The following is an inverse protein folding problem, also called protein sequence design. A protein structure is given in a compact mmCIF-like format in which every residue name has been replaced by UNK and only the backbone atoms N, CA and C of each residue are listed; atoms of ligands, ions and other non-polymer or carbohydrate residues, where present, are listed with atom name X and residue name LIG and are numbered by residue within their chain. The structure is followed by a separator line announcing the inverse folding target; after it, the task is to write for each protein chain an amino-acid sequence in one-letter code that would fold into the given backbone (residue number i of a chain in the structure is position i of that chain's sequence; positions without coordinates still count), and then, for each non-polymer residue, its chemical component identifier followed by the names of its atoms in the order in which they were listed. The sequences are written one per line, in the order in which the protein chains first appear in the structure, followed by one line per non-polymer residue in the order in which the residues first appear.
data_IF_697466906940
#
_entry.id   IF_697466906940
#
_cell.length_a   1.000
_cell.length_b   1.000
_cell.length_c   1.000
_cell.angle_alpha   90.00
_cell.angle_beta   90.00
_cell.angle_gamma   90.00
#
_symmetry.space_group_name_H-M   'P 1'
#
loop_
_entity.id
_entity.type
_entity.pdbx_description
1 polymer ?
#
# COMPACT_ATOMS: atom_id res chain seq x y z
N UNK A 1 6.33 1.76 -14.92
CA UNK A 1 5.94 0.87 -13.82
C UNK A 1 5.06 2.18 -12.84
N UNK A 2 3.54 1.71 -12.83
CA UNK A 2 2.84 2.58 -12.38
C UNK A 2 3.36 2.21 -10.91
N UNK A 3 3.14 3.44 -9.86
CA UNK A 3 3.07 3.69 -8.37
C UNK A 3 4.36 2.94 -7.96
N UNK A 4 5.70 3.09 -8.68
CA UNK A 4 6.94 2.98 -8.27
C UNK A 4 7.13 3.59 -6.52
N UNK A 5 6.88 4.56 -6.25
CA UNK A 5 6.73 5.38 -5.36
C UNK A 5 5.79 4.75 -3.80
N UNK A 6 5.29 3.52 -3.79
CA UNK A 6 4.25 3.06 -2.77
C UNK A 6 5.44 2.25 -3.09
N UNK A 7 5.74 1.36 -3.90
CA UNK A 7 7.03 -0.03 -3.38
C UNK A 7 7.78 0.60 -3.00
N UNK A 8 8.30 1.24 -3.40
CA UNK A 8 10.05 1.65 -2.19
C UNK A 8 9.65 1.95 -1.27
N UNK A 9 8.46 2.77 -0.60
CA UNK A 9 8.17 2.80 0.63
C UNK A 9 8.10 2.09 1.63
N UNK A 10 6.98 0.54 0.46
CA UNK A 10 6.82 -0.63 1.40
C UNK A 10 8.24 -1.59 1.44
N UNK A 11 8.98 -1.55 0.60
CA UNK A 11 10.79 -1.65 0.48
C UNK A 11 11.72 -1.10 1.74
N UNK A 12 11.12 0.10 2.07
CA UNK A 12 12.20 1.03 2.32
C UNK A 12 11.75 0.79 4.00
N UNK A 13 10.27 0.85 4.17
CA UNK A 13 9.73 0.26 5.82
C UNK A 13 9.60 -1.18 5.87
N UNK A 14 10.05 -1.89 5.09
CA UNK A 14 10.44 -3.71 5.17
C UNK A 14 8.60 -4.28 5.27
N UNK A 15 8.03 -3.47 5.06
CA UNK A 15 6.39 -3.53 4.77
C UNK A 15 6.02 -4.19 3.82
N UNK A 16 5.27 -5.87 3.80
CA UNK A 16 4.97 -7.18 3.80
C UNK A 16 3.62 -6.19 2.73
N UNK A 17 3.16 -6.58 1.67
CA UNK A 17 2.06 -6.61 0.95
C UNK A 17 0.57 -6.58 1.43
N UNK A 18 0.95 -7.87 2.14
CA UNK A 18 -0.22 -8.42 2.92
C UNK A 18 -0.79 -7.53 4.06
N UNK A 19 0.71 -6.95 5.13
CA UNK A 19 0.27 -5.73 6.42
C UNK A 19 -0.28 -4.55 5.98
N UNK A 20 -0.16 -4.42 4.74
CA UNK A 20 -0.65 -3.11 3.65
C UNK A 20 -1.63 -3.28 3.61
N UNK A 21 -2.56 -4.26 2.94
CA UNK A 21 -3.73 -5.11 2.54
C UNK A 21 -4.46 -5.25 3.55
N UNK A 22 -3.93 -5.77 4.77
CA UNK A 22 -5.17 -5.98 5.90
C UNK A 22 -5.24 -4.39 6.85
N UNK A 23 -4.28 -3.60 7.14
CA UNK A 23 -4.12 -2.28 7.45
C UNK A 23 -5.41 -1.42 6.09
N UNK A 24 -5.55 -1.71 5.43
CA UNK A 24 -6.62 -1.20 4.57
C UNK A 24 -8.03 -2.09 4.15
N UNK A 25 -7.58 -3.23 5.24
CA UNK A 25 -9.04 -4.41 5.19
C UNK A 25 -9.37 -4.59 3.91
N UNK A 26 -8.38 -4.76 2.69
CA UNK A 26 -8.57 -5.55 1.38
C UNK A 26 -7.97 -6.73 1.41
N UNK A 27 -8.33 -7.69 0.43
CA UNK A 27 -7.24 -8.89 -0.20
C UNK A 27 -5.96 -8.71 -0.62
N UNK A 28 -4.78 -9.09 -0.43
CA UNK A 28 -3.80 -9.00 -0.52
C UNK A 28 -3.34 -8.97 -2.44
N UNK A 29 -4.83 -9.81 -3.15
CA UNK A 29 -4.85 -10.13 -4.48
C UNK A 29 -5.52 -8.62 -4.85
N UNK A 30 -6.20 -7.99 -4.60
CA UNK A 30 -6.87 -6.40 -4.55
C UNK A 30 -5.84 -5.69 -4.22
N UNK A 31 -5.18 -5.38 -3.62
CA UNK A 31 -3.72 -4.75 -3.56
C UNK A 31 -2.58 -4.93 -4.82
N UNK A 32 -2.49 -6.29 -4.74
CA UNK A 32 -1.58 -6.63 -6.13
C UNK A 32 -2.36 -5.61 -7.54
N UNK A 33 -3.34 -5.95 -7.54
CA UNK A 33 -3.93 -5.42 -9.34
C UNK A 33 -4.42 -3.93 -8.67
N UNK A 34 -4.28 -3.37 -7.78
CA UNK A 34 -4.35 -1.76 -7.46
C UNK A 34 -2.69 -1.49 -7.95
N UNK A 35 -1.26 -2.21 -7.65
CA UNK A 35 -0.30 -1.67 -7.80
C UNK A 35 0.01 -2.09 -9.33
N UNK A 36 -0.75 -2.55 -10.07
CA UNK A 36 -1.09 -2.97 -11.41
C UNK A 36 -1.03 -1.97 -12.40
N UNK A 37 -2.61 -1.24 -11.41
CA UNK A 37 -3.18 -0.25 -12.13
C UNK A 37 -2.27 1.47 -12.17
N UNK A 38 -2.89 2.40 -12.30
CA UNK A 38 -2.82 3.51 -12.46
C UNK A 38 -3.73 3.81 -11.11
N UNK A 39 -3.28 4.23 -9.32
CA UNK A 39 -4.11 4.44 -8.16
C UNK A 39 -4.52 5.60 -8.53
N UNK A 40 -6.34 5.62 -8.68
CA UNK A 40 -6.77 7.05 -8.38
C UNK A 40 -6.30 7.87 -7.14
N UNK A 41 -6.55 9.03 -7.14
CA UNK A 41 -6.13 9.71 -5.60
C UNK A 41 -6.93 9.19 -4.26
N UNK A 42 -8.25 9.07 -4.27
CA UNK A 42 -8.56 8.08 -3.23
C UNK A 42 -8.36 7.10 -3.07
N UNK A 43 -7.28 5.76 -3.88
CA UNK A 43 -7.02 4.94 -3.28
C UNK A 43 -5.60 5.01 -3.01
N UNK A 44 -4.75 6.31 -3.14
CA UNK A 44 -3.92 6.74 -2.84
C UNK A 44 -3.54 6.87 -1.74
N UNK A 45 -4.58 7.72 -1.08
CA UNK A 45 -4.99 8.26 0.17
C UNK A 45 -4.88 7.46 1.36
N UNK A 46 -5.70 6.37 0.57
CA UNK A 46 -6.22 4.81 1.35
C UNK A 46 -5.13 4.02 1.92
N UNK A 47 -4.02 4.06 0.62
CA UNK A 47 -2.72 3.36 0.71
C UNK A 47 -1.66 3.90 1.68
N UNK A 48 -1.84 5.00 1.36
CA UNK A 48 -0.47 6.22 2.27
C UNK A 48 -1.05 6.45 3.60
N UNK A 49 -2.72 6.16 4.08
CA UNK A 49 -3.12 6.61 5.33
C UNK A 49 -2.89 4.84 6.16
N UNK A 50 -3.33 3.95 5.44
CA UNK A 50 -2.76 2.73 6.01
C UNK A 50 -1.47 1.94 6.22
N UNK A 51 -0.28 2.56 4.92
CA UNK A 51 1.12 2.92 5.62
C UNK A 51 1.72 3.53 6.60
N UNK A 52 0.99 5.19 6.38
CA UNK A 52 1.39 5.79 8.14
C UNK A 52 0.89 5.03 9.15
N UNK A 53 -0.22 4.33 9.83
CA UNK A 53 -0.26 3.85 10.40
C UNK A 53 0.34 2.37 10.75
N UNK A 54 1.07 1.75 9.40
CA UNK A 54 1.54 0.75 9.88
C UNK A 54 3.56 1.10 10.33
N UNK A 55 3.66 2.52 9.74
CA UNK A 55 4.98 3.08 10.24
C UNK A 55 5.06 3.34 11.84
N UNK A 56 3.33 3.81 12.05
CA UNK A 56 3.16 4.55 13.50
C UNK A 56 3.29 3.48 14.72
N UNK A 57 2.80 2.41 13.99
CA UNK A 57 2.53 1.19 15.22
C UNK A 57 3.50 0.35 15.38
N UNK A 58 5.31 1.14 14.83
CA UNK A 58 6.46 -0.01 15.08
C UNK A 58 6.99 1.13 15.94
#
# INVERSE_FOLDING_TARGET
MSNLEIRKKLLSNAIKNYQLADAIGINQSTLSVWLRTELNDERRDRVEKALDQLISNR
#
